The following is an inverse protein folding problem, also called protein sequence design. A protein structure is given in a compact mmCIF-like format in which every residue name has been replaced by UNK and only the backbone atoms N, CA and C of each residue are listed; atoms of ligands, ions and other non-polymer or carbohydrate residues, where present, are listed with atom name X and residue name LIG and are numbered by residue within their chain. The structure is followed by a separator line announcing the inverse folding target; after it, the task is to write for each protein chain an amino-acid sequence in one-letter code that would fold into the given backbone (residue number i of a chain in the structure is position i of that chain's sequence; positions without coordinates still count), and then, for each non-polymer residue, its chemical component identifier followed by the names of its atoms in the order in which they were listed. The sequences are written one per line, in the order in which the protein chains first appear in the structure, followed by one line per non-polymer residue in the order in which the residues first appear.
data_IF_531564927865
#
_entry.id   IF_531564927865
#
_cell.length_a   1.000
_cell.length_b   1.000
_cell.length_c   1.000
_cell.angle_alpha   90.00
_cell.angle_beta   90.00
_cell.angle_gamma   90.00
#
_symmetry.space_group_name_H-M   'P 1'
#
loop_
_entity.id
_entity.type
_entity.pdbx_description
1 polymer ?
2 polymer ?
3 non-polymer ?
4 non-polymer ?
5 water ?
#
# COMPACT_ATOMS: atom_id res chain seq x y z
N UNK A 1 4.99 24.46 9.13
CA UNK A 1 4.54 23.42 8.15
C UNK A 1 3.16 22.89 8.56
N UNK A 2 2.22 22.91 7.63
CA UNK A 2 0.87 22.42 7.97
C UNK A 2 0.72 20.98 7.49
N UNK A 3 0.69 20.06 8.46
CA UNK A 3 0.55 18.63 8.20
C UNK A 3 -0.88 18.24 7.83
N UNK A 4 -1.83 19.15 7.98
CA UNK A 4 -3.23 18.94 7.62
C UNK A 4 -3.65 19.42 6.26
N UNK A 5 -2.75 19.43 5.30
CA UNK A 5 -3.01 19.82 3.92
C UNK A 5 -2.22 18.92 2.98
N UNK A 6 -2.66 18.78 1.74
CA UNK A 6 -1.90 18.07 0.73
C UNK A 6 -0.84 19.00 0.16
N UNK A 7 0.36 18.53 -0.09
CA UNK A 7 1.43 19.41 -0.53
C UNK A 7 2.04 18.95 -1.86
N UNK A 8 2.72 19.87 -2.54
CA UNK A 8 3.41 19.50 -3.77
C UNK A 8 4.65 18.68 -3.44
N UNK A 9 5.24 18.00 -4.44
CA UNK A 9 6.45 17.23 -4.17
C UNK A 9 7.60 18.13 -3.71
N UNK A 10 7.67 19.34 -4.24
CA UNK A 10 8.70 20.30 -3.82
C UNK A 10 8.54 20.70 -2.34
N UNK A 11 7.30 20.87 -1.89
CA UNK A 11 7.01 21.18 -0.49
C UNK A 11 7.37 20.01 0.42
N UNK A 12 7.02 18.80 -0.01
CA UNK A 12 7.35 17.60 0.74
C UNK A 12 8.87 17.48 0.92
N UNK A 13 9.64 17.61 -0.16
CA UNK A 13 11.08 17.47 -0.09
C UNK A 13 11.71 18.49 0.85
N UNK A 14 11.19 19.73 0.79
CA UNK A 14 11.72 20.76 1.69
C UNK A 14 11.50 20.42 3.15
N UNK A 15 10.32 19.89 3.48
CA UNK A 15 10.02 19.49 4.86
C UNK A 15 10.89 18.33 5.29
N UNK A 16 11.17 17.39 4.38
CA UNK A 16 12.10 16.30 4.68
C UNK A 16 13.47 16.86 5.04
N UNK A 17 13.96 17.85 4.29
CA UNK A 17 15.21 18.52 4.60
C UNK A 17 15.14 19.33 5.88
N UNK A 18 13.98 19.92 6.20
CA UNK A 18 13.87 20.67 7.45
C UNK A 18 13.91 19.72 8.64
N UNK A 19 13.27 18.56 8.53
CA UNK A 19 13.37 17.54 9.57
C UNK A 19 14.80 17.15 9.87
N UNK A 20 15.58 16.84 8.83
CA UNK A 20 16.97 16.44 8.99
C UNK A 20 17.80 17.51 9.67
N UNK A 21 17.64 18.75 9.20
CA UNK A 21 18.40 19.86 9.77
C UNK A 21 18.04 20.17 11.21
N UNK A 22 16.80 19.94 11.65
CA UNK A 22 16.47 20.23 13.03
C UNK A 22 16.69 19.04 13.95
N UNK A 23 17.02 17.85 13.45
CA UNK A 23 17.25 16.68 14.32
C UNK A 23 18.38 15.81 13.75
N UNK A 24 19.58 16.36 13.62
CA UNK A 24 20.73 15.70 13.04
C UNK A 24 21.18 14.40 13.64
N UNK A 25 21.06 14.21 14.94
CA UNK A 25 21.53 12.98 15.58
C UNK A 25 20.56 11.81 15.51
N UNK A 26 19.41 12.00 14.89
CA UNK A 26 18.39 10.98 14.77
C UNK A 26 17.96 10.70 13.34
N UNK A 27 17.87 11.74 12.50
CA UNK A 27 17.35 11.55 11.15
C UNK A 27 18.39 11.89 10.08
N UNK A 28 18.43 11.10 9.02
CA UNK A 28 19.32 11.41 7.91
C UNK A 28 18.58 11.07 6.60
N UNK A 29 19.05 11.65 5.51
CA UNK A 29 18.42 11.36 4.22
C UNK A 29 19.30 10.40 3.41
N UNK A 30 18.71 9.31 2.92
CA UNK A 30 19.45 8.30 2.17
C UNK A 30 18.87 8.23 0.76
N UNK A 31 19.72 8.48 -0.26
CA UNK A 31 19.11 8.34 -1.59
C UNK A 31 19.35 6.91 -2.07
N UNK A 32 18.29 6.25 -2.54
CA UNK A 32 18.36 4.85 -2.94
C UNK A 32 18.19 4.67 -4.46
N UNK A 33 17.96 5.79 -5.16
CA UNK A 33 17.82 5.66 -6.62
C UNK A 33 17.17 6.87 -7.25
N UNK A 34 16.60 6.64 -8.44
CA UNK A 34 15.94 7.75 -9.14
C UNK A 34 14.76 7.22 -9.93
N UNK A 35 13.83 8.14 -10.20
CA UNK A 35 12.61 7.77 -10.89
C UNK A 35 12.84 7.72 -12.40
N UNK A 36 11.82 7.29 -13.14
CA UNK A 36 11.90 7.23 -14.59
C UNK A 36 12.23 8.62 -15.14
N UNK A 37 11.55 9.64 -14.66
CA UNK A 37 11.79 11.01 -15.03
C UNK A 37 12.89 11.65 -14.21
N UNK A 38 13.78 10.84 -13.64
CA UNK A 38 15.04 11.19 -13.02
C UNK A 38 14.97 11.92 -11.71
N UNK A 39 13.86 11.89 -10.99
CA UNK A 39 13.72 12.51 -9.68
C UNK A 39 14.33 11.57 -8.65
N UNK A 40 15.00 12.13 -7.67
CA UNK A 40 15.64 11.38 -6.61
C UNK A 40 14.65 10.67 -5.70
N UNK A 41 14.95 9.42 -5.38
CA UNK A 41 14.22 8.60 -4.45
C UNK A 41 14.90 8.71 -3.07
N UNK A 42 14.39 9.59 -2.24
CA UNK A 42 14.97 9.86 -0.93
C UNK A 42 14.17 9.21 0.21
N UNK A 43 14.87 8.43 1.03
CA UNK A 43 14.30 7.79 2.21
C UNK A 43 14.76 8.53 3.46
N UNK A 44 13.94 8.63 4.50
CA UNK A 44 14.40 9.16 5.79
C UNK A 44 14.80 7.99 6.68
N UNK A 45 15.99 8.06 7.25
CA UNK A 45 16.48 7.02 8.14
C UNK A 45 16.46 7.54 9.58
N UNK A 46 15.72 6.87 10.44
CA UNK A 46 15.69 7.19 11.87
C UNK A 46 16.57 6.18 12.61
N UNK A 47 17.61 6.63 13.32
CA UNK A 47 18.54 5.68 13.95
C UNK A 47 19.21 6.27 15.19
N UNK A 48 19.42 5.45 16.19
CA UNK A 48 20.13 5.92 17.40
C UNK A 48 21.58 5.46 17.35
N UNK A 49 21.90 4.73 16.30
CA UNK A 49 23.25 4.29 15.99
C UNK A 49 23.46 2.83 16.30
N UNK A 50 24.49 2.26 15.69
CA UNK A 50 24.85 0.86 15.92
C UNK A 50 24.37 0.02 14.74
N UNK A 51 24.89 -1.20 14.65
CA UNK A 51 24.51 -2.09 13.54
C UNK A 51 23.26 -2.84 13.97
N UNK A 52 22.09 -2.44 13.44
CA UNK A 52 20.88 -3.10 13.91
C UNK A 52 19.88 -3.38 12.80
N UNK A 53 18.94 -4.27 13.10
CA UNK A 53 17.89 -4.62 12.16
C UNK A 53 17.01 -3.41 11.87
N UNK A 54 16.14 -3.52 10.85
CA UNK A 54 15.34 -2.36 10.49
C UNK A 54 13.91 -2.68 10.10
N UNK A 55 13.07 -1.63 10.18
CA UNK A 55 11.69 -1.65 9.71
C UNK A 55 11.60 -0.77 8.45
N UNK A 56 10.98 -1.26 7.38
CA UNK A 56 10.79 -0.44 6.17
C UNK A 56 9.33 0.01 6.11
N UNK A 57 9.09 1.28 5.83
CA UNK A 57 7.73 1.80 5.73
C UNK A 57 7.66 2.64 4.45
N UNK A 58 6.68 2.38 3.59
CA UNK A 58 6.60 3.23 2.38
C UNK A 58 5.16 3.70 2.17
N UNK A 59 5.02 4.76 1.37
CA UNK A 59 3.74 5.33 1.02
C UNK A 59 3.75 5.96 -0.39
N UNK A 60 2.55 6.10 -0.99
CA UNK A 60 2.49 6.75 -2.30
C UNK A 60 2.98 5.90 -3.46
N UNK A 61 2.98 4.56 -3.34
CA UNK A 61 3.40 3.76 -4.52
C UNK A 61 2.35 4.02 -5.62
N UNK A 62 1.08 4.23 -5.24
CA UNK A 62 0.06 4.64 -6.19
C UNK A 62 -0.23 6.13 -6.04
N UNK A 63 0.01 6.82 -7.16
CA UNK A 63 -0.02 8.27 -7.14
C UNK A 63 -1.23 8.93 -6.53
N UNK A 64 -2.43 8.53 -6.93
CA UNK A 64 -3.66 9.18 -6.50
C UNK A 64 -4.04 8.99 -5.05
N UNK A 65 -3.37 8.12 -4.30
CA UNK A 65 -3.77 7.92 -2.90
C UNK A 65 -3.08 8.92 -1.98
N UNK A 66 -3.48 10.19 -2.14
CA UNK A 66 -2.83 11.29 -1.46
C UNK A 66 -2.81 11.26 0.05
N UNK A 67 -3.79 10.65 0.70
CA UNK A 67 -3.72 10.52 2.16
C UNK A 67 -2.53 9.69 2.62
N UNK A 68 -1.97 8.79 1.81
CA UNK A 68 -0.80 8.03 2.22
C UNK A 68 0.43 8.90 2.35
N UNK A 69 0.76 9.71 1.33
CA UNK A 69 1.97 10.54 1.43
C UNK A 69 1.86 11.51 2.61
N UNK A 70 0.67 12.10 2.77
CA UNK A 70 0.44 13.03 3.88
C UNK A 70 0.62 12.34 5.22
N UNK A 71 0.10 11.13 5.37
CA UNK A 71 0.26 10.35 6.59
C UNK A 71 1.72 10.00 6.86
N UNK A 72 2.49 9.63 5.83
CA UNK A 72 3.89 9.30 5.99
C UNK A 72 4.68 10.51 6.50
N UNK A 73 4.37 11.69 5.97
CA UNK A 73 5.06 12.92 6.38
C UNK A 73 4.75 13.30 7.82
N UNK A 74 3.49 13.15 8.25
CA UNK A 74 3.13 13.44 9.63
C UNK A 74 3.80 12.42 10.54
N UNK A 75 3.91 11.17 10.09
CA UNK A 75 4.56 10.12 10.87
C UNK A 75 6.03 10.44 11.13
N UNK A 76 6.73 10.96 10.13
CA UNK A 76 8.13 11.35 10.28
C UNK A 76 8.27 12.38 11.39
N UNK A 77 7.39 13.36 11.40
CA UNK A 77 7.37 14.38 12.44
C UNK A 77 7.01 13.83 13.81
N UNK A 78 6.06 12.91 13.88
CA UNK A 78 5.66 12.27 15.13
C UNK A 78 6.80 11.46 15.74
N UNK A 79 7.62 10.78 14.95
CA UNK A 79 8.75 10.04 15.54
C UNK A 79 9.74 10.98 16.18
N UNK A 80 10.15 12.05 15.46
CA UNK A 80 11.10 12.99 16.02
C UNK A 80 10.57 13.79 17.21
N UNK A 81 9.27 14.07 17.27
CA UNK A 81 8.68 14.82 18.36
C UNK A 81 8.53 13.97 19.62
N UNK A 82 8.28 12.68 19.46
CA UNK A 82 8.05 11.80 20.60
C UNK A 82 9.27 11.02 21.04
N UNK A 83 10.34 10.98 20.24
CA UNK A 83 11.51 10.23 20.66
C UNK A 83 12.07 10.79 21.98
N UNK A 84 12.25 9.93 22.98
CA UNK A 84 12.78 10.36 24.26
C UNK A 84 11.70 10.70 25.28
N UNK A 85 10.47 10.88 24.85
CA UNK A 85 9.35 11.21 25.72
C UNK A 85 8.42 10.00 25.84
N UNK A 86 7.92 9.53 24.70
CA UNK A 86 7.09 8.31 24.68
C UNK A 86 8.02 7.12 24.88
N UNK A 87 7.79 6.31 25.91
CA UNK A 87 8.64 5.15 26.18
C UNK A 87 8.64 4.13 25.05
N UNK A 88 7.52 3.95 24.37
CA UNK A 88 7.43 2.96 23.31
C UNK A 88 8.27 3.27 22.09
N UNK A 89 8.15 4.44 21.46
CA UNK A 89 9.02 4.75 20.32
C UNK A 89 10.47 4.77 20.77
N UNK A 90 10.80 5.24 21.96
CA UNK A 90 12.17 5.25 22.43
C UNK A 90 12.76 3.86 22.46
N UNK A 91 12.01 2.87 22.97
CA UNK A 91 12.55 1.51 23.06
C UNK A 91 12.53 0.81 21.71
N UNK A 92 11.61 1.17 20.82
CA UNK A 92 11.62 0.65 19.45
C UNK A 92 12.93 1.03 18.78
N UNK A 93 13.29 2.31 18.88
CA UNK A 93 14.49 2.83 18.24
C UNK A 93 15.79 2.41 18.92
N UNK A 94 15.76 1.92 20.16
CA UNK A 94 16.96 1.31 20.73
C UNK A 94 17.23 -0.03 20.02
N UNK A 95 16.19 -0.79 19.70
CA UNK A 95 16.36 -2.09 19.05
C UNK A 95 16.51 -2.04 17.54
N UNK A 96 15.84 -1.11 16.87
CA UNK A 96 15.73 -1.12 15.41
C UNK A 96 15.89 0.26 14.76
N UNK A 97 16.26 0.31 13.51
CA UNK A 97 16.30 1.52 12.70
C UNK A 97 14.98 1.54 11.90
N UNK A 98 14.48 2.74 11.60
CA UNK A 98 13.27 2.84 10.78
C UNK A 98 13.61 3.57 9.47
N UNK A 99 13.20 3.00 8.35
CA UNK A 99 13.41 3.63 7.05
C UNK A 99 12.03 3.99 6.48
N UNK A 100 11.89 5.25 6.08
CA UNK A 100 10.55 5.75 5.70
C UNK A 100 10.67 6.44 4.35
N UNK A 101 9.95 5.92 3.36
CA UNK A 101 9.85 6.49 2.03
C UNK A 101 8.47 7.11 1.82
N UNK A 102 8.31 8.41 2.00
CA UNK A 102 7.03 9.07 1.90
C UNK A 102 6.44 9.08 0.50
N UNK A 103 7.27 9.21 -0.53
CA UNK A 103 6.75 9.32 -1.91
C UNK A 103 7.47 8.30 -2.79
N UNK A 104 6.88 7.11 -2.90
CA UNK A 104 7.45 5.99 -3.65
C UNK A 104 7.33 6.15 -5.16
N UNK A 105 6.36 6.91 -5.64
CA UNK A 105 6.19 7.17 -7.07
C UNK A 105 6.12 8.66 -7.35
N UNK A 106 7.26 9.38 -7.32
CA UNK A 106 7.28 10.82 -7.46
C UNK A 106 6.81 11.35 -8.80
N UNK A 107 7.11 10.64 -9.90
CA UNK A 107 6.65 11.06 -11.23
C UNK A 107 5.12 11.02 -11.32
N UNK A 108 4.58 9.91 -10.85
CA UNK A 108 3.11 9.75 -10.83
C UNK A 108 2.48 10.82 -9.93
N UNK A 109 3.06 11.08 -8.77
CA UNK A 109 2.51 12.07 -7.83
C UNK A 109 2.41 13.44 -8.48
N UNK A 110 3.49 13.88 -9.13
CA UNK A 110 3.47 15.19 -9.80
C UNK A 110 2.44 15.21 -10.93
N UNK A 111 2.36 14.15 -11.74
CA UNK A 111 1.36 14.07 -12.80
C UNK A 111 -0.06 14.14 -12.24
N UNK A 112 -0.32 13.48 -11.12
CA UNK A 112 -1.63 13.56 -10.47
C UNK A 112 -1.95 14.94 -9.92
N UNK A 113 -0.94 15.76 -9.60
CA UNK A 113 -1.15 17.09 -9.06
C UNK A 113 -1.30 18.15 -10.14
N UNK A 114 -0.84 17.82 -11.35
CA UNK A 114 -0.81 18.79 -12.44
C UNK A 114 -1.75 18.46 -13.58
N UNK A 115 -1.92 17.20 -13.97
CA UNK A 115 -2.68 16.83 -15.14
C UNK A 115 -3.90 15.95 -14.87
N UNK A 116 -3.69 14.88 -14.10
CA UNK A 116 -4.76 13.89 -13.94
C UNK A 116 -4.84 13.48 -12.47
N UNK A 117 -5.88 13.86 -11.74
CA UNK A 117 -6.00 13.56 -10.33
C UNK A 117 -6.23 12.08 -10.01
N UNK A 118 -6.65 11.30 -11.01
CA UNK A 118 -6.85 9.86 -10.81
C UNK A 118 -5.70 9.01 -11.33
N UNK A 119 -4.53 9.57 -11.64
CA UNK A 119 -3.43 8.74 -12.16
C UNK A 119 -2.94 7.77 -11.10
N UNK A 120 -2.64 6.53 -11.47
CA UNK A 120 -2.20 5.53 -10.48
C UNK A 120 -0.75 5.07 -10.68
N UNK A 121 -0.40 4.75 -11.93
CA UNK A 121 0.83 4.11 -12.30
C UNK A 121 2.07 5.00 -12.29
N UNK A 122 3.18 4.40 -12.72
CA UNK A 122 4.42 5.16 -12.93
C UNK A 122 4.21 5.98 -14.21
N UNK A 123 5.27 6.64 -14.68
CA UNK A 123 5.18 7.39 -15.92
C UNK A 123 6.14 6.86 -16.97
N UNK A 124 6.55 5.61 -16.84
CA UNK A 124 7.50 5.03 -17.82
C UNK A 124 6.85 4.85 -19.19
N UNK A 125 7.69 4.82 -20.23
CA UNK A 125 7.13 4.61 -21.57
C UNK A 125 7.11 3.12 -21.91
N UNK A 126 6.03 2.70 -22.56
CA UNK A 126 5.82 1.31 -22.91
C UNK A 126 6.64 0.95 -24.15
N UNK A 127 7.38 -0.15 -24.01
CA UNK A 127 8.30 -0.71 -24.97
C UNK A 127 7.70 -1.34 -26.22
N UNK A 128 6.41 -1.24 -26.45
CA UNK A 128 5.77 -1.76 -27.63
C UNK A 128 5.96 -0.79 -28.80
N UNK A 129 4.51 -1.18 -28.57
CA UNK A 129 3.88 -0.18 -29.42
C UNK A 129 2.68 0.39 -28.70
N UNK A 130 3.63 1.00 -27.44
CA UNK A 130 2.26 1.30 -27.08
C UNK A 130 2.03 2.80 -27.02
N UNK A 131 0.75 3.16 -27.07
CA UNK A 131 0.30 4.53 -26.97
C UNK A 131 -0.08 4.87 -25.52
N UNK A 132 0.03 3.88 -24.63
CA UNK A 132 -0.31 4.10 -23.22
C UNK A 132 0.95 4.24 -22.39
N UNK A 133 0.86 4.94 -21.27
CA UNK A 133 2.02 5.23 -20.42
C UNK A 133 1.88 4.52 -19.08
N UNK A 134 2.99 4.06 -18.52
CA UNK A 134 3.03 3.64 -17.14
C UNK A 134 2.73 2.20 -16.81
N UNK A 135 3.36 1.74 -15.74
CA UNK A 135 3.24 0.39 -15.20
C UNK A 135 2.67 0.47 -13.78
N UNK A 136 1.87 -0.51 -13.37
CA UNK A 136 1.42 -0.49 -11.94
C UNK A 136 2.60 -0.96 -11.12
N UNK A 137 3.19 -0.13 -10.26
CA UNK A 137 4.37 -0.49 -9.49
C UNK A 137 4.01 -1.51 -8.42
N UNK A 138 2.71 -1.70 -8.14
CA UNK A 138 2.40 -2.77 -7.17
C UNK A 138 1.93 -4.04 -7.85
N UNK A 139 2.29 -4.22 -9.13
CA UNK A 139 2.15 -5.50 -9.84
C UNK A 139 3.50 -5.85 -10.49
N UNK A 140 4.58 -5.18 -10.12
CA UNK A 140 5.88 -5.35 -10.75
C UNK A 140 6.93 -6.09 -9.94
N UNK A 141 6.53 -6.67 -8.82
CA UNK A 141 7.49 -7.35 -7.93
C UNK A 141 7.55 -8.81 -8.33
N UNK A 142 8.65 -9.46 -8.02
CA UNK A 142 8.89 -10.86 -8.32
C UNK A 142 8.22 -11.78 -7.29
N UNK A 143 6.92 -11.90 -7.32
CA UNK A 143 6.14 -12.76 -6.43
C UNK A 143 4.86 -13.10 -7.16
N UNK A 144 4.83 -14.26 -7.82
CA UNK A 144 3.72 -14.62 -8.69
C UNK A 144 3.59 -13.66 -9.88
N UNK A 145 4.68 -13.10 -10.38
CA UNK A 145 4.63 -12.12 -11.45
C UNK A 145 3.81 -12.62 -12.62
N UNK A 146 2.92 -11.78 -13.10
CA UNK A 146 2.10 -12.06 -14.27
C UNK A 146 0.82 -12.84 -14.01
N UNK A 147 0.56 -13.21 -12.75
CA UNK A 147 -0.59 -14.05 -12.47
C UNK A 147 -1.89 -13.28 -12.45
N UNK A 148 -2.94 -13.91 -11.91
CA UNK A 148 -4.25 -13.30 -11.77
C UNK A 148 -4.22 -11.95 -11.07
N UNK A 149 -5.02 -11.01 -11.55
CA UNK A 149 -5.15 -9.70 -10.88
C UNK A 149 -4.12 -8.70 -11.40
N UNK A 150 -3.33 -9.07 -12.39
CA UNK A 150 -2.36 -8.21 -13.04
C UNK A 150 -2.61 -8.32 -14.53
N UNK A 151 -2.49 -7.25 -15.31
CA UNK A 151 -2.81 -7.31 -16.73
C UNK A 151 -1.58 -7.20 -17.63
N UNK A 152 -1.66 -7.79 -18.83
CA UNK A 152 -0.59 -7.68 -19.82
C UNK A 152 -0.91 -6.56 -20.82
N UNK A 153 -2.02 -5.88 -20.60
CA UNK A 153 -2.40 -4.73 -21.42
C UNK A 153 -1.78 -3.47 -20.83
N UNK A 154 -0.91 -2.79 -21.58
CA UNK A 154 -0.26 -1.58 -21.11
C UNK A 154 -1.21 -0.45 -20.78
N UNK A 155 -2.40 -0.43 -21.34
CA UNK A 155 -3.40 0.60 -21.10
C UNK A 155 -4.19 0.36 -19.82
N UNK A 156 -4.07 -0.81 -19.21
CA UNK A 156 -4.75 -1.09 -17.96
C UNK A 156 -4.11 -0.44 -16.75
N UNK A 157 -4.94 -0.22 -15.71
CA UNK A 157 -4.44 0.33 -14.45
C UNK A 157 -3.61 -0.70 -13.69
N UNK A 158 -3.73 -1.99 -13.98
CA UNK A 158 -2.99 -3.02 -13.29
C UNK A 158 -1.93 -3.69 -14.17
N UNK A 159 -1.51 -2.99 -15.23
CA UNK A 159 -0.41 -3.53 -16.05
C UNK A 159 0.83 -3.86 -15.25
N UNK A 160 1.38 -5.05 -15.44
CA UNK A 160 2.50 -5.51 -14.65
C UNK A 160 3.85 -5.03 -15.21
N UNK A 161 3.91 -4.57 -16.44
CA UNK A 161 5.25 -4.20 -16.97
C UNK A 161 5.80 -5.41 -17.74
N UNK A 162 6.89 -5.20 -18.49
CA UNK A 162 7.47 -6.24 -19.32
C UNK A 162 8.13 -7.38 -18.58
N UNK A 163 8.65 -7.10 -17.40
CA UNK A 163 9.32 -8.09 -16.57
C UNK A 163 9.39 -7.60 -15.13
N UNK A 164 9.58 -8.53 -14.19
CA UNK A 164 9.65 -8.14 -12.78
C UNK A 164 10.77 -7.13 -12.56
N UNK A 165 10.51 -6.11 -11.74
CA UNK A 165 11.47 -5.06 -11.43
C UNK A 165 11.88 -4.23 -12.65
N UNK A 166 11.07 -4.16 -13.70
CA UNK A 166 11.33 -3.29 -14.83
C UNK A 166 11.30 -1.82 -14.43
N UNK A 167 10.51 -1.45 -13.42
CA UNK A 167 10.39 -0.04 -13.04
C UNK A 167 11.55 0.35 -12.14
N UNK A 168 12.28 1.41 -12.53
CA UNK A 168 13.43 1.80 -11.69
C UNK A 168 13.07 2.12 -10.26
N UNK A 169 11.87 2.61 -9.94
CA UNK A 169 11.42 2.90 -8.59
C UNK A 169 11.39 1.63 -7.74
N UNK A 170 10.82 0.58 -8.34
CA UNK A 170 10.75 -0.73 -7.69
C UNK A 170 12.11 -1.39 -7.56
N UNK A 171 12.89 -1.45 -8.63
CA UNK A 171 14.25 -2.00 -8.56
C UNK A 171 15.09 -1.28 -7.50
N UNK A 172 14.95 0.04 -7.36
CA UNK A 172 15.66 0.80 -6.35
C UNK A 172 15.33 0.31 -4.94
N UNK A 173 14.09 -0.01 -4.63
CA UNK A 173 13.70 -0.53 -3.32
C UNK A 173 14.22 -1.95 -3.09
N UNK A 174 14.01 -2.85 -4.04
CA UNK A 174 14.53 -4.22 -3.93
C UNK A 174 16.03 -4.22 -3.70
N UNK A 175 16.80 -3.43 -4.47
CA UNK A 175 18.24 -3.41 -4.33
C UNK A 175 18.66 -2.93 -2.94
N UNK A 176 18.00 -1.91 -2.41
CA UNK A 176 18.29 -1.40 -1.07
C UNK A 176 18.03 -2.48 -0.02
N UNK A 177 16.85 -3.09 -0.06
CA UNK A 177 16.52 -4.12 0.91
C UNK A 177 17.51 -5.28 0.87
N UNK A 178 17.85 -5.78 -0.30
CA UNK A 178 18.78 -6.91 -0.42
C UNK A 178 20.17 -6.50 0.04
N UNK A 179 20.64 -5.29 -0.30
CA UNK A 179 21.94 -4.84 0.15
C UNK A 179 21.99 -4.62 1.66
N UNK A 180 20.93 -4.12 2.25
CA UNK A 180 20.83 -3.88 3.68
C UNK A 180 21.02 -5.17 4.47
N UNK A 181 20.19 -6.16 4.17
CA UNK A 181 20.23 -7.48 4.69
C UNK A 181 19.62 -7.79 6.04
N UNK A 182 19.18 -6.80 6.80
CA UNK A 182 18.64 -7.04 8.14
C UNK A 182 17.26 -6.40 8.31
N UNK A 183 16.54 -6.30 7.18
CA UNK A 183 15.19 -5.74 7.26
C UNK A 183 14.27 -6.81 7.84
N UNK A 184 13.57 -6.49 8.94
CA UNK A 184 12.71 -7.44 9.62
C UNK A 184 11.21 -7.13 9.59
N UNK A 185 10.81 -5.98 9.10
CA UNK A 185 9.40 -5.67 8.92
C UNK A 185 9.25 -4.77 7.68
N UNK A 186 8.19 -5.01 6.91
CA UNK A 186 7.94 -4.27 5.68
C UNK A 186 6.48 -3.86 5.64
N UNK A 187 6.20 -2.55 5.70
CA UNK A 187 4.84 -2.04 5.79
C UNK A 187 4.56 -1.03 4.68
N UNK A 188 3.48 -1.24 3.92
CA UNK A 188 3.19 -0.34 2.81
C UNK A 188 1.83 0.30 2.97
N UNK A 189 1.74 1.61 2.70
CA UNK A 189 0.48 2.31 2.83
C UNK A 189 -0.22 2.57 1.50
N UNK A 190 -1.47 2.16 1.40
CA UNK A 190 -2.34 2.44 0.28
C UNK A 190 -3.64 3.07 0.81
N UNK A 191 -4.36 3.71 -0.11
CA UNK A 191 -5.70 4.12 0.26
C UNK A 191 -6.71 3.45 -0.68
N UNK A 192 -8.01 3.63 -0.77
CA UNK A 192 -8.89 3.34 0.33
C UNK A 192 -9.53 2.00 0.59
N UNK A 193 -10.21 1.87 1.73
CA UNK A 193 -11.02 0.75 2.13
C UNK A 193 -11.05 0.45 3.63
N UNK A 194 -10.10 0.96 4.42
CA UNK A 194 -10.01 0.65 5.83
C UNK A 194 -9.78 -0.84 6.10
N UNK A 195 -8.63 -1.33 5.62
CA UNK A 195 -8.26 -2.74 5.76
C UNK A 195 -6.82 -2.85 6.27
N UNK A 196 -6.53 -3.84 7.10
CA UNK A 196 -5.14 -4.10 7.50
C UNK A 196 -4.87 -5.54 7.06
N UNK A 197 -4.00 -5.68 6.08
CA UNK A 197 -3.76 -6.97 5.43
C UNK A 197 -2.38 -7.55 5.56
N UNK A 198 -2.28 -8.87 5.31
CA UNK A 198 -0.97 -9.54 5.32
C UNK A 198 -0.98 -10.46 4.11
N UNK A 199 0.17 -11.03 3.79
CA UNK A 199 0.31 -11.79 2.59
C UNK A 199 -0.82 -12.81 2.43
N UNK A 200 -0.68 -13.50 1.34
CA UNK A 200 -0.88 -13.49 -0.02
C UNK A 200 -1.99 -12.74 -0.73
N UNK A 201 -1.49 -11.91 -1.67
CA UNK A 201 -2.36 -11.40 -2.71
C UNK A 201 -2.30 -12.29 -3.95
N UNK A 202 -1.19 -12.95 -4.25
CA UNK A 202 -1.12 -13.77 -5.47
C UNK A 202 -1.81 -15.11 -5.35
N UNK A 203 -2.14 -15.57 -4.15
CA UNK A 203 -2.83 -16.85 -3.99
C UNK A 203 -3.70 -16.77 -2.74
N UNK A 204 -4.75 -17.56 -2.63
CA UNK A 204 -5.68 -17.42 -1.51
C UNK A 204 -5.47 -18.44 -0.40
N UNK A 205 -4.38 -19.19 -0.44
CA UNK A 205 -4.04 -20.13 0.63
C UNK A 205 -3.44 -19.45 1.85
N UNK A 206 -3.42 -20.09 3.03
CA UNK A 206 -2.87 -19.50 4.24
C UNK A 206 -1.34 -19.56 4.31
N UNK A 207 -0.66 -18.46 4.60
CA UNK A 207 0.80 -18.48 4.69
C UNK A 207 1.24 -19.13 5.99
N UNK A 208 2.52 -19.50 6.12
CA UNK A 208 2.98 -20.28 7.25
C UNK A 208 2.73 -19.58 8.59
N UNK A 209 2.91 -18.26 8.65
CA UNK A 209 2.71 -17.52 9.88
C UNK A 209 1.34 -16.90 10.05
N UNK A 210 0.30 -17.54 9.51
CA UNK A 210 -1.04 -17.04 9.55
C UNK A 210 -1.52 -16.66 10.94
N UNK A 211 -1.38 -17.58 11.90
CA UNK A 211 -1.93 -17.26 13.23
C UNK A 211 -1.25 -16.05 13.86
N UNK A 212 0.07 -15.92 13.76
CA UNK A 212 0.73 -14.79 14.38
C UNK A 212 0.43 -13.47 13.65
N UNK A 213 0.46 -13.48 12.33
CA UNK A 213 0.17 -12.25 11.59
C UNK A 213 -1.28 -11.80 11.75
N UNK A 214 -2.21 -12.74 11.81
CA UNK A 214 -3.59 -12.43 12.11
C UNK A 214 -3.76 -11.78 13.49
N UNK A 215 -3.11 -12.34 14.52
CA UNK A 215 -3.21 -11.78 15.86
C UNK A 215 -2.59 -10.38 15.91
N UNK A 216 -1.44 -10.17 15.29
CA UNK A 216 -0.82 -8.84 15.26
C UNK A 216 -1.70 -7.85 14.53
N UNK A 217 -2.29 -8.26 13.41
CA UNK A 217 -3.16 -7.34 12.64
C UNK A 217 -4.40 -6.97 13.44
N UNK A 218 -5.02 -7.94 14.11
CA UNK A 218 -6.20 -7.65 14.93
C UNK A 218 -5.87 -6.74 16.10
N UNK A 219 -4.70 -6.87 16.71
CA UNK A 219 -4.31 -5.98 17.79
C UNK A 219 -4.06 -4.56 17.27
N UNK A 220 -3.45 -4.46 16.09
CA UNK A 220 -3.23 -3.11 15.53
C UNK A 220 -4.56 -2.44 15.18
N UNK A 221 -5.52 -3.18 14.65
CA UNK A 221 -6.81 -2.66 14.25
C UNK A 221 -7.59 -2.19 15.47
N UNK A 222 -7.48 -2.95 16.56
CA UNK A 222 -8.04 -2.58 17.85
C UNK A 222 -7.51 -1.24 18.36
N UNK A 223 -6.18 -1.12 18.37
CA UNK A 223 -5.55 0.10 18.84
C UNK A 223 -5.94 1.28 17.97
N UNK A 224 -6.00 1.08 16.66
CA UNK A 224 -6.40 2.15 15.74
C UNK A 224 -7.81 2.64 16.06
N UNK A 225 -8.71 1.70 16.28
CA UNK A 225 -10.10 1.95 16.54
C UNK A 225 -10.33 2.84 17.77
N UNK A 226 -9.56 2.65 18.81
CA UNK A 226 -9.75 3.34 20.08
C UNK A 226 -9.71 4.85 20.04
N UNK A 227 -9.09 5.50 19.04
CA UNK A 227 -9.01 6.95 19.05
C UNK A 227 -10.27 7.63 18.57
N UNK A 228 -10.70 7.31 17.35
CA UNK A 228 -11.84 7.95 16.74
C UNK A 228 -12.97 7.01 16.35
N UNK A 229 -12.89 5.75 16.77
CA UNK A 229 -13.93 4.78 16.48
C UNK A 229 -13.90 4.23 15.08
N UNK A 230 -12.84 4.42 14.31
CA UNK A 230 -12.82 3.93 12.94
C UNK A 230 -12.54 2.44 12.85
N UNK A 231 -13.47 1.75 12.15
CA UNK A 231 -13.25 0.30 12.09
C UNK A 231 -12.68 -0.22 10.77
N UNK A 232 -11.66 -1.04 11.00
CA UNK A 232 -10.88 -1.73 9.97
C UNK A 232 -11.20 -3.22 9.94
N UNK A 233 -11.13 -3.83 8.77
CA UNK A 233 -11.29 -5.28 8.67
C UNK A 233 -9.90 -5.82 8.30
N UNK A 234 -9.64 -7.03 8.74
CA UNK A 234 -8.31 -7.65 8.69
C UNK A 234 -8.35 -8.99 7.98
N UNK A 235 -7.30 -9.36 7.26
CA UNK A 235 -7.19 -10.63 6.59
C UNK A 235 -6.13 -10.62 5.49
N UNK A 236 -5.93 -11.76 4.83
CA UNK A 236 -4.99 -11.87 3.72
C UNK A 236 -5.50 -11.06 2.54
N UNK A 237 -4.60 -10.51 1.72
CA UNK A 237 -5.00 -9.66 0.59
C UNK A 237 -6.02 -10.35 -0.31
N UNK A 238 -5.70 -11.57 -0.74
CA UNK A 238 -6.55 -12.32 -1.65
C UNK A 238 -8.00 -12.46 -1.20
N UNK A 239 -8.28 -12.66 0.09
CA UNK A 239 -9.67 -12.84 0.49
C UNK A 239 -10.34 -11.54 0.93
N UNK A 240 -9.61 -10.52 1.39
CA UNK A 240 -10.30 -9.31 1.86
C UNK A 240 -10.43 -8.22 0.82
N UNK A 241 -9.64 -8.23 -0.25
CA UNK A 241 -9.79 -7.20 -1.28
C UNK A 241 -9.93 -7.91 -2.61
N UNK A 242 -8.90 -8.54 -3.13
CA UNK A 242 -8.93 -9.22 -4.41
C UNK A 242 -7.58 -9.87 -4.71
N UNK A 243 -7.54 -10.76 -5.71
CA UNK A 243 -6.25 -11.37 -6.07
C UNK A 243 -5.43 -10.29 -6.76
N UNK A 244 -4.13 -10.22 -6.47
CA UNK A 244 -3.29 -9.16 -7.03
C UNK A 244 -1.86 -9.64 -7.15
N UNK A 245 -1.49 -10.32 -8.22
CA UNK A 245 -0.16 -10.89 -8.40
C UNK A 245 0.90 -9.84 -8.63
N UNK A 246 2.11 -10.09 -8.12
CA UNK A 246 3.24 -9.19 -8.27
C UNK A 246 3.31 -8.07 -7.23
N UNK A 247 2.68 -8.22 -6.09
CA UNK A 247 2.66 -7.17 -5.06
C UNK A 247 3.90 -7.18 -4.16
N UNK A 248 4.16 -6.05 -3.52
CA UNK A 248 5.35 -5.86 -2.69
C UNK A 248 5.40 -6.69 -1.42
N UNK A 249 4.32 -6.81 -0.65
CA UNK A 249 4.45 -7.57 0.60
C UNK A 249 4.46 -9.07 0.34
N UNK A 250 3.99 -9.56 -0.79
CA UNK A 250 4.14 -10.97 -1.13
C UNK A 250 5.63 -11.21 -1.39
N UNK A 251 6.27 -10.32 -2.15
CA UNK A 251 7.71 -10.40 -2.37
C UNK A 251 8.50 -10.35 -1.07
N UNK A 252 8.22 -9.38 -0.21
CA UNK A 252 8.98 -9.24 1.04
C UNK A 252 8.84 -10.47 1.93
N UNK A 253 7.61 -10.98 2.09
CA UNK A 253 7.39 -12.18 2.90
C UNK A 253 8.15 -13.39 2.36
N UNK A 254 7.99 -13.65 1.07
CA UNK A 254 8.76 -14.76 0.45
C UNK A 254 10.25 -14.54 0.47
N UNK A 255 10.76 -13.32 0.64
CA UNK A 255 12.17 -13.04 0.78
C UNK A 255 12.65 -13.32 2.20
N UNK A 256 11.75 -13.55 3.15
CA UNK A 256 12.06 -13.88 4.52
C UNK A 256 11.73 -12.76 5.50
N UNK A 257 10.98 -11.76 5.04
CA UNK A 257 10.60 -10.68 5.96
C UNK A 257 9.21 -10.98 6.50
N UNK A 258 9.18 -11.54 7.71
CA UNK A 258 7.97 -12.15 8.27
C UNK A 258 6.86 -11.17 8.57
N UNK A 259 7.14 -9.99 9.08
CA UNK A 259 6.17 -8.99 9.46
C UNK A 259 5.94 -8.03 8.28
N UNK A 260 5.18 -8.53 7.31
CA UNK A 260 4.91 -7.79 6.09
C UNK A 260 3.43 -7.46 6.04
N UNK A 261 3.08 -6.18 6.13
CA UNK A 261 1.69 -5.77 6.23
C UNK A 261 1.36 -4.65 5.24
N UNK A 262 0.09 -4.58 4.84
CA UNK A 262 -0.41 -3.49 4.01
C UNK A 262 -1.61 -2.81 4.64
N UNK A 263 -1.62 -1.46 4.66
CA UNK A 263 -2.79 -0.74 5.13
C UNK A 263 -3.57 -0.18 3.93
N UNK A 264 -4.89 -0.25 3.97
CA UNK A 264 -5.74 0.60 3.13
C UNK A 264 -6.36 1.63 4.08
N UNK A 265 -5.95 2.89 3.93
CA UNK A 265 -6.45 3.91 4.87
C UNK A 265 -7.86 4.35 4.57
N UNK A 266 -8.24 5.47 5.20
CA UNK A 266 -9.53 6.03 5.11
C UNK A 266 -10.06 6.58 3.76
N UNK A 267 -11.07 5.99 3.15
CA UNK A 267 -12.42 6.00 3.69
C UNK A 267 -13.00 4.68 3.18
N UNK A 268 -14.30 4.43 3.20
CA UNK A 268 -14.84 3.19 2.67
C UNK A 268 -15.57 3.46 1.34
N UNK A 269 -15.39 4.62 0.73
CA UNK A 269 -16.01 4.86 -0.58
C UNK A 269 -16.80 6.16 -0.66
N UNK A 270 -17.11 6.82 0.45
CA UNK A 270 -17.86 8.07 0.37
C UNK A 270 -17.05 9.10 -0.41
N UNK A 271 -15.78 9.29 -0.01
CA UNK A 271 -14.92 10.18 -0.76
C UNK A 271 -13.89 9.43 -1.59
N UNK A 272 -13.57 8.20 -1.18
CA UNK A 272 -12.60 7.39 -1.92
C UNK A 272 -11.22 8.05 -1.93
N UNK A 273 -10.58 8.12 -3.10
CA UNK A 273 -9.26 8.74 -3.16
C UNK A 273 -9.29 10.25 -2.92
N UNK A 274 -10.43 10.91 -3.13
CA UNK A 274 -10.60 12.33 -2.90
C UNK A 274 -10.93 12.72 -1.47
N UNK A 275 -10.21 12.13 -0.50
CA UNK A 275 -10.41 12.41 0.92
C UNK A 275 -10.16 13.86 1.25
N UNK A 276 -11.15 14.50 1.89
CA UNK A 276 -11.06 15.91 2.26
C UNK A 276 -9.80 16.13 3.06
N UNK A 277 -9.17 17.31 2.92
CA UNK A 277 -7.95 17.63 3.65
C UNK A 277 -8.22 17.69 5.15
N UNK A 278 -9.45 17.99 5.56
CA UNK A 278 -9.84 18.03 6.95
C UNK A 278 -9.74 16.66 7.62
N UNK A 279 -9.73 15.57 6.87
CA UNK A 279 -9.54 14.24 7.44
C UNK A 279 -8.09 13.77 7.45
N UNK A 280 -7.13 14.51 6.92
CA UNK A 280 -5.74 14.10 7.05
C UNK A 280 -5.28 13.83 8.49
N UNK A 281 -5.41 14.79 9.39
CA UNK A 281 -4.88 14.62 10.74
C UNK A 281 -5.52 13.50 11.55
N UNK A 282 -6.83 13.33 11.51
CA UNK A 282 -7.49 12.23 12.19
C UNK A 282 -7.07 10.88 11.64
N UNK A 283 -6.87 10.80 10.32
CA UNK A 283 -6.43 9.57 9.67
C UNK A 283 -5.00 9.25 10.09
N UNK A 284 -4.11 10.24 10.06
CA UNK A 284 -2.71 9.98 10.46
C UNK A 284 -2.60 9.59 11.94
N UNK A 285 -3.35 10.30 12.81
CA UNK A 285 -3.25 10.04 14.25
C UNK A 285 -3.63 8.61 14.60
N UNK A 286 -4.78 8.18 14.07
CA UNK A 286 -5.25 6.82 14.38
C UNK A 286 -4.39 5.76 13.72
N UNK A 287 -3.85 6.02 12.52
CA UNK A 287 -2.95 5.07 11.87
C UNK A 287 -1.69 4.86 12.69
N UNK A 288 -1.21 5.93 13.32
CA UNK A 288 -0.03 5.83 14.19
C UNK A 288 -0.20 4.78 15.29
N UNK A 289 -1.38 4.66 15.88
CA UNK A 289 -1.61 3.64 16.90
C UNK A 289 -1.51 2.23 16.33
N UNK A 290 -2.01 2.03 15.12
CA UNK A 290 -1.85 0.72 14.46
C UNK A 290 -0.37 0.48 14.16
N UNK A 291 0.28 1.41 13.49
CA UNK A 291 1.72 1.28 13.25
C UNK A 291 2.51 0.97 14.50
N UNK A 292 2.30 1.70 15.59
CA UNK A 292 3.05 1.46 16.83
C UNK A 292 2.86 0.05 17.39
N UNK A 293 1.64 -0.47 17.36
CA UNK A 293 1.37 -1.84 17.77
C UNK A 293 2.19 -2.84 16.96
N UNK A 294 2.27 -2.69 15.63
CA UNK A 294 3.05 -3.62 14.83
C UNK A 294 4.53 -3.47 15.20
N UNK A 295 5.06 -2.25 15.31
CA UNK A 295 6.49 -2.12 15.63
C UNK A 295 6.81 -2.62 17.02
N UNK A 296 5.93 -2.47 18.00
CA UNK A 296 6.17 -3.08 19.32
C UNK A 296 6.35 -4.58 19.23
N UNK A 297 5.51 -5.26 18.44
CA UNK A 297 5.60 -6.69 18.25
C UNK A 297 6.90 -7.10 17.54
N UNK A 298 7.35 -6.27 16.59
CA UNK A 298 8.64 -6.59 15.93
C UNK A 298 9.77 -6.43 16.94
N UNK A 299 9.74 -5.35 17.72
CA UNK A 299 10.73 -5.12 18.77
C UNK A 299 10.81 -6.30 19.73
N UNK A 300 9.67 -6.82 20.17
CA UNK A 300 9.64 -7.87 21.17
C UNK A 300 9.90 -9.26 20.65
N UNK A 301 9.86 -9.51 19.33
CA UNK A 301 10.05 -10.83 18.77
C UNK A 301 11.14 -10.91 17.72
N UNK A 302 12.40 -10.77 18.10
CA UNK A 302 13.52 -10.81 17.18
C UNK A 302 13.64 -12.14 16.46
N UNK A 303 14.19 -12.15 15.25
CA UNK A 303 14.37 -13.39 14.52
C UNK A 303 15.47 -13.23 13.47
N UNK B 1 -26.26 -19.99 -5.14
CA UNK B 1 -25.68 -18.92 -6.00
C UNK B 1 -24.17 -18.92 -5.96
N UNK B 2 -23.53 -18.69 -7.12
CA UNK B 2 -22.07 -18.67 -7.16
C UNK B 2 -21.57 -17.23 -7.28
N UNK B 3 -20.37 -17.02 -6.76
CA UNK B 3 -19.76 -15.69 -6.67
C UNK B 3 -18.42 -15.65 -7.41
N UNK B 4 -18.28 -14.55 -8.16
CA UNK B 4 -17.22 -14.33 -9.11
C UNK B 4 -16.54 -12.98 -8.98
N UNK B 5 -15.33 -12.90 -9.52
CA UNK B 5 -14.57 -11.66 -9.57
C UNK B 5 -14.17 -11.38 -11.04
N UNK B 6 -14.43 -10.17 -11.51
CA UNK B 6 -14.06 -9.80 -12.87
C UNK B 6 -13.07 -8.62 -12.92
N UNK B 7 -11.91 -8.79 -13.54
CA UNK B 7 -10.94 -7.71 -13.67
C UNK B 7 -11.12 -6.97 -14.99
N UNK B 8 -11.24 -5.66 -14.90
CA UNK B 8 -11.41 -4.76 -16.03
C UNK B 8 -10.22 -3.80 -16.04
N UNK B 9 -10.02 -3.02 -17.08
CA UNK B 9 -8.90 -2.11 -17.16
C UNK B 9 -8.85 -1.08 -16.04
N UNK B 10 -10.00 -0.56 -15.61
CA UNK B 10 -10.03 0.47 -14.58
C UNK B 10 -10.81 0.17 -13.31
N UNK B 11 -11.25 -1.06 -13.11
CA UNK B 11 -11.99 -1.41 -11.91
C UNK B 11 -12.12 -2.94 -11.80
N UNK B 12 -12.57 -3.36 -10.62
CA UNK B 12 -12.75 -4.78 -10.32
C UNK B 12 -14.21 -4.95 -9.93
N UNK B 13 -14.93 -5.90 -10.53
CA UNK B 13 -16.35 -6.03 -10.18
C UNK B 13 -16.67 -7.44 -9.69
N UNK B 14 -17.47 -7.56 -8.63
CA UNK B 14 -17.85 -8.91 -8.20
C UNK B 14 -19.30 -9.14 -8.63
N UNK B 15 -19.60 -10.40 -8.87
CA UNK B 15 -20.94 -10.81 -9.30
C UNK B 15 -21.44 -11.97 -8.44
N UNK B 16 -22.63 -11.91 -7.87
CA UNK B 16 -23.19 -13.01 -7.09
C UNK B 16 -24.44 -13.44 -7.90
N UNK B 17 -24.39 -14.63 -8.49
CA UNK B 17 -25.48 -14.95 -9.43
C UNK B 17 -26.22 -16.23 -9.12
N UNK B 18 -27.43 -16.34 -9.65
CA UNK B 18 -28.22 -17.57 -9.59
C UNK B 18 -28.66 -17.93 -11.01
N UNK B 19 -28.20 -19.04 -11.55
CA UNK B 19 -28.59 -19.43 -12.91
C UNK B 19 -28.01 -18.56 -13.99
N UNK B 20 -26.86 -17.92 -13.73
CA UNK B 20 -26.12 -17.18 -14.73
C UNK B 20 -24.66 -17.04 -14.27
N UNK B 21 -23.84 -16.56 -15.17
CA UNK B 21 -22.45 -16.18 -14.90
C UNK B 21 -22.15 -14.95 -15.75
N UNK B 22 -21.15 -14.17 -15.36
CA UNK B 22 -20.81 -12.95 -16.07
C UNK B 22 -20.57 -13.22 -17.55
N UNK B 23 -20.99 -12.26 -18.37
CA UNK B 23 -20.75 -12.27 -19.81
C UNK B 23 -19.29 -11.95 -20.09
N UNK B 24 -18.78 -12.36 -21.25
CA UNK B 24 -17.42 -12.11 -21.68
C UNK B 24 -17.04 -10.64 -21.75
N UNK B 25 -18.01 -9.75 -21.97
CA UNK B 25 -17.79 -8.32 -21.94
C UNK B 25 -17.46 -7.76 -20.57
N UNK B 26 -17.64 -8.53 -19.48
CA UNK B 26 -17.34 -8.03 -18.15
C UNK B 26 -15.85 -8.10 -17.82
N UNK B 27 -15.00 -8.58 -18.72
CA UNK B 27 -13.56 -8.63 -18.47
C UNK B 27 -13.08 -10.03 -18.16
N UNK B 28 -12.03 -10.16 -17.38
CA UNK B 28 -11.42 -11.45 -17.01
C UNK B 28 -12.09 -11.94 -15.74
N UNK B 29 -12.97 -12.93 -15.88
CA UNK B 29 -13.81 -13.37 -14.76
C UNK B 29 -13.61 -14.82 -14.36
N UNK B 30 -13.53 -15.10 -13.06
CA UNK B 30 -13.40 -16.45 -12.52
C UNK B 30 -14.12 -16.49 -11.16
N UNK B 31 -14.61 -17.66 -10.78
CA UNK B 31 -15.26 -17.82 -9.48
C UNK B 31 -14.26 -17.43 -8.39
N UNK B 32 -14.75 -16.81 -7.34
CA UNK B 32 -13.94 -16.32 -6.23
C UNK B 32 -14.85 -15.99 -5.06
N UNK B 33 -14.46 -16.39 -3.86
CA UNK B 33 -15.16 -16.04 -2.65
C UNK B 33 -15.46 -14.55 -2.57
N UNK B 34 -16.53 -14.15 -1.89
CA UNK B 34 -16.85 -12.74 -1.79
C UNK B 34 -15.94 -12.04 -0.79
N UNK B 35 -15.60 -10.79 -1.08
CA UNK B 35 -14.81 -9.98 -0.15
C UNK B 35 -15.78 -9.08 0.60
N UNK B 36 -15.34 -8.47 1.69
CA UNK B 36 -16.15 -7.59 2.51
C UNK B 36 -16.86 -6.52 1.70
N UNK B 37 -16.13 -5.78 0.88
CA UNK B 37 -16.68 -4.75 0.02
C UNK B 37 -17.75 -5.27 -0.93
N UNK B 38 -17.62 -6.47 -1.44
CA UNK B 38 -18.59 -7.04 -2.36
C UNK B 38 -19.94 -7.26 -1.71
N UNK B 39 -19.94 -7.92 -0.54
CA UNK B 39 -21.17 -8.15 0.20
C UNK B 39 -21.88 -6.85 0.57
N UNK B 40 -21.15 -5.80 0.94
CA UNK B 40 -21.75 -4.53 1.30
C UNK B 40 -22.47 -3.85 0.13
N UNK B 41 -21.91 -3.87 -1.06
CA UNK B 41 -22.46 -3.13 -2.17
C UNK B 41 -23.34 -3.89 -3.14
N UNK B 42 -23.19 -5.20 -3.25
CA UNK B 42 -23.96 -5.98 -4.22
C UNK B 42 -25.26 -6.44 -3.55
N UNK B 43 -26.20 -5.53 -3.43
CA UNK B 43 -27.40 -5.75 -2.64
C UNK B 43 -28.64 -6.05 -3.48
N UNK B 44 -28.69 -5.58 -4.72
CA UNK B 44 -29.89 -5.79 -5.51
C UNK B 44 -29.80 -6.84 -6.60
N UNK B 45 -30.88 -7.61 -6.70
CA UNK B 45 -31.01 -8.67 -7.69
C UNK B 45 -31.54 -8.09 -8.99
N UNK B 46 -30.76 -8.24 -10.06
CA UNK B 46 -31.17 -7.73 -11.36
C UNK B 46 -31.10 -8.85 -12.39
N UNK B 47 -32.01 -8.82 -13.36
CA UNK B 47 -32.03 -9.79 -14.44
C UNK B 47 -30.70 -9.73 -15.19
N UNK B 48 -29.99 -10.85 -15.28
CA UNK B 48 -28.65 -10.87 -15.87
C UNK B 48 -28.50 -12.11 -16.74
N UNK B 49 -28.25 -11.94 -18.04
CA UNK B 49 -28.06 -13.09 -18.92
C UNK B 49 -29.27 -14.03 -18.85
N UNK B 50 -29.06 -15.28 -18.50
CA UNK B 50 -30.05 -16.32 -18.33
C UNK B 50 -30.62 -16.43 -16.92
N UNK B 51 -30.14 -15.60 -15.99
CA UNK B 51 -30.59 -15.67 -14.61
C UNK B 51 -30.73 -14.31 -13.96
N UNK B 52 -30.22 -14.18 -12.75
CA UNK B 52 -30.24 -12.98 -11.93
C UNK B 52 -28.89 -12.86 -11.20
N UNK B 53 -28.36 -11.66 -11.09
CA UNK B 53 -27.12 -11.42 -10.40
C UNK B 53 -27.17 -10.11 -9.59
N UNK B 54 -26.41 -10.06 -8.51
CA UNK B 54 -26.16 -8.87 -7.71
C UNK B 54 -24.73 -8.44 -8.09
N UNK B 55 -24.45 -7.16 -8.24
CA UNK B 55 -23.09 -6.77 -8.64
C UNK B 55 -22.67 -5.42 -8.12
N UNK B 56 -21.39 -5.25 -7.83
CA UNK B 56 -20.84 -3.94 -7.43
C UNK B 56 -19.36 -3.90 -7.82
N UNK B 57 -18.81 -2.70 -7.99
CA UNK B 57 -17.44 -2.58 -8.44
C UNK B 57 -16.65 -1.58 -7.59
N UNK B 58 -15.33 -1.73 -7.62
CA UNK B 58 -14.45 -0.82 -6.93
C UNK B 58 -13.23 -0.57 -7.85
N UNK B 59 -12.62 0.59 -7.73
CA UNK B 59 -11.41 0.93 -8.47
C UNK B 59 -10.25 0.14 -7.87
N UNK B 60 -9.14 0.00 -8.58
CA UNK B 60 -7.94 -0.60 -7.99
C UNK B 60 -7.50 0.34 -6.87
N UNK B 61 -7.27 -0.21 -5.69
CA UNK B 61 -7.02 0.59 -4.49
C UNK B 61 -5.64 0.31 -4.02
X LIG C 1 -2.76 1.40 -4.04
X LIG D 1 -4.44 -2.95 -6.03
X LIG D 1 -3.66 -3.23 -4.81
X LIG D 1 -2.36 -2.58 -5.01
X LIG D 1 -1.62 -3.17 -5.75
X LIG D 1 -4.16 -2.87 -3.50
X LIG D 1 -3.66 -3.92 -2.48
X LIG D 1 -2.78 -4.89 -3.17
X LIG D 1 -3.39 -5.58 -3.98
X LIG D 1 -1.67 -5.19 -2.69
X LIG D 1 -2.28 -1.38 -4.68
#
# INVERSE_FOLDING_TARGET
FNFGAYHTLEEISQEMDNLVAEHPGLVSKVNIGSSFENRPMNVLKFSTGGDKPAIWLDAGIHAREWVTQATALWTANKIVSDYGKDPSITSILDALDIFLLPVTNPDGYVFSQTKNRMWRKTRSKVSAGSLCVGVDPNRNWDAGFGGPGASSNPCSDSYHGPSANSEVEVKSIVDFIKSHGKVKAFIILHSYSQLLMFPYGYKCTKLDDFDELSEVAQKAAQSLSRLHGTKYKVGPICSVIYQASGGSIDWSYDYGIKYSFAFELRDTGRYGFLLPARQILPTAEETWLGLKAIMEHVRDHPY
DESFLCYQPDQVCCFICRGAAPLPSEGECNPHPTAPWCREGAVEWVPYSTGQCRTTCIPYV
ZN ZN
GLU N CA C O CB CG CD OE1 OE2 OXT
#
